data_IF_435756202676
#
_entry.id   IF_435756202676
#
_cell.length_a   1.000
_cell.length_b   1.000
_cell.length_c   1.000
_cell.angle_alpha   90.00
_cell.angle_beta   90.00
_cell.angle_gamma   90.00
#
_symmetry.space_group_name_H-M   'P 1'
#
loop_
_entity.id
_entity.type
_entity.pdbx_description
1 polymer ?
#
# COMPACT_ATOMS: atom_id res chain seq x y z
N UNK A 1 -7.32 3.51 26.39
CA UNK A 1 -8.03 3.42 25.23
C UNK A 1 -8.16 2.04 25.09
N UNK A 2 -9.21 1.21 25.03
CA UNK A 2 -8.76 -0.04 24.40
C UNK A 2 -8.20 0.12 23.08
N UNK A 3 -7.91 -1.20 22.53
CA UNK A 3 -7.33 -1.59 20.92
C UNK A 3 -8.72 -1.97 20.41
N UNK A 4 -8.45 -1.06 19.60
CA UNK A 4 -9.96 -1.04 17.87
C UNK A 4 -9.34 -2.46 17.38
N UNK A 5 -9.77 -3.19 17.48
CA UNK A 5 -10.16 -4.71 16.57
C UNK A 5 -10.76 -4.10 15.36
N UNK A 6 -9.72 -4.33 14.47
CA UNK A 6 -10.35 -4.33 12.86
C UNK A 6 -9.51 -6.05 12.42
N UNK A 7 -10.93 -6.30 11.44
CA UNK A 7 -11.16 -7.47 10.61
C UNK A 7 -10.53 -7.56 9.46
N UNK A 8 -10.12 -8.71 9.49
CA UNK A 8 -9.33 -8.85 8.09
C UNK A 8 -10.76 -8.61 6.75
N UNK A 9 -10.75 -8.25 5.94
CA UNK A 9 -12.09 -7.99 4.69
C UNK A 9 -12.07 -9.79 3.92
N UNK A 10 -10.96 -10.13 3.45
CA UNK A 10 -10.85 -11.89 3.64
C UNK A 10 -11.42 -12.71 4.54
N UNK A 11 -12.08 -12.66 5.28
CA UNK A 11 -12.68 -13.05 6.22
C UNK A 11 -11.20 -14.10 7.14
N UNK A 12 -10.17 -13.98 7.24
CA UNK A 12 -9.49 -14.16 7.86
C UNK A 12 -9.17 -13.94 9.04
N UNK A 13 -9.82 -13.31 9.66
CA UNK A 13 -10.18 -12.98 11.27
C UNK A 13 -9.28 -12.00 11.40
N UNK A 14 -9.05 -11.37 12.98
CA UNK A 14 -8.75 -9.90 13.49
C UNK A 14 -7.52 -9.71 12.99
N UNK A 15 -7.26 -8.55 12.60
CA UNK A 15 -5.54 -7.74 12.16
C UNK A 15 -4.80 -7.53 13.52
N UNK A 16 -3.60 -7.60 12.80
CA UNK A 16 -2.09 -7.73 13.86
C UNK A 16 -2.11 -6.02 13.69
N UNK A 17 -1.43 -5.29 15.00
CA UNK A 17 -1.17 -4.19 14.37
C UNK A 17 0.57 -4.98 14.18
N UNK A 18 1.56 -4.00 13.30
CA UNK A 18 2.61 -4.11 13.01
C UNK A 18 3.43 -3.36 14.14
N UNK A 19 4.18 -4.02 15.14
CA UNK A 19 5.03 -3.11 15.43
C UNK A 19 6.41 -3.07 15.59
N UNK A 20 6.98 -1.46 15.34
CA UNK A 20 8.10 -0.84 14.88
C UNK A 20 8.69 -0.38 16.17
N UNK A 21 10.08 -0.94 16.61
CA UNK A 21 11.09 0.20 17.93
C UNK A 21 10.01 1.54 18.21
N UNK A 22 9.19 1.49 18.96
CA UNK A 22 8.71 2.23 19.69
C UNK A 22 8.34 3.54 19.37
N UNK A 23 7.93 3.59 18.16
CA UNK A 23 6.70 4.34 17.00
C UNK A 23 5.50 4.51 16.78
N UNK A 24 4.52 5.18 16.86
CA UNK A 24 3.33 5.30 16.62
C UNK A 24 2.69 5.88 15.31
N UNK A 25 3.82 4.17 14.82
CA UNK A 25 2.65 3.74 13.09
C UNK A 25 2.02 2.40 13.54
N UNK A 26 0.52 2.83 13.42
CA UNK A 26 0.08 1.32 14.21
C UNK A 26 -0.86 0.85 12.70
N UNK A 27 -0.12 0.73 11.54
CA UNK A 27 -0.26 -0.10 9.97
C UNK A 27 -0.67 -1.42 10.46
N UNK A 28 -1.58 -1.83 9.87
CA UNK A 28 -2.72 -3.21 10.31
C UNK A 28 -2.11 -4.51 9.40
N UNK A 29 -2.03 -5.54 9.75
CA UNK A 29 -1.76 -6.78 8.21
C UNK A 29 -2.64 -7.88 8.87
N UNK A 30 -3.33 -8.76 7.92
CA UNK A 30 -3.55 -10.31 8.21
C UNK A 30 -2.26 -11.40 8.30
N UNK A 31 -2.36 -11.84 9.22
CA UNK A 31 -1.18 -12.86 9.54
C UNK A 31 -1.30 -14.16 8.19
N UNK A 32 -2.48 -14.56 7.80
CA UNK A 32 -3.02 -15.63 6.82
C UNK A 32 -2.70 -14.98 6.15
N UNK A 33 -3.77 -14.17 4.73
CA UNK A 33 -3.33 -13.54 3.37
C UNK A 33 -2.45 -12.74 3.43
N UNK A 34 -1.77 -12.00 4.45
CA UNK A 34 -0.79 -11.25 4.20
C UNK A 34 -0.78 -9.62 4.06
N UNK A 35 -2.10 -9.47 3.84
CA UNK A 35 -2.79 -8.83 3.22
C UNK A 35 -2.02 -7.28 4.12
N UNK A 36 -2.17 -6.12 3.72
CA UNK A 36 -1.67 -4.87 4.87
C UNK A 36 -3.05 -3.90 4.30
N UNK A 37 -3.37 -3.34 5.49
CA UNK A 37 -4.06 -1.85 5.54
C UNK A 37 -3.45 -0.79 6.01
N UNK A 38 -3.74 0.29 4.85
CA UNK A 38 -3.06 1.63 5.13
C UNK A 38 -4.03 2.49 4.92
N UNK A 39 -3.79 3.44 6.08
CA UNK A 39 -5.03 4.75 5.66
C UNK A 39 -4.30 5.54 5.27
N UNK A 40 -5.02 7.01 4.35
CA UNK A 40 -3.89 7.67 3.34
C UNK A 40 -3.46 8.86 4.66
N UNK A 41 -3.42 9.02 5.40
CA UNK A 41 -2.87 9.91 6.40
C UNK A 41 -2.09 9.01 6.86
N UNK A 42 -1.67 7.68 7.45
CA UNK A 42 -0.30 6.94 7.32
C UNK A 42 0.38 6.84 6.10
N UNK A 43 -0.10 6.84 5.09
CA UNK A 43 0.46 7.32 3.30
C UNK A 43 1.18 8.43 3.42
N UNK A 44 0.68 9.02 3.44
CA UNK A 44 1.07 11.07 3.78
C UNK A 44 2.36 11.14 5.04
N UNK A 45 2.34 10.42 5.95
CA UNK A 45 3.21 10.66 7.03
C UNK A 45 4.38 10.02 6.74
N UNK A 46 4.12 8.94 5.90
CA UNK A 46 5.66 8.04 5.42
C UNK A 46 6.52 8.95 4.37
N UNK A 47 6.40 9.91 4.23
CA UNK A 47 6.98 11.13 3.65
C UNK A 47 7.69 10.56 2.65
N UNK A 48 8.65 9.55 1.91
CA UNK A 48 9.54 9.24 1.26
C UNK A 48 9.54 9.57 -0.15
N UNK A 49 7.82 10.04 -0.40
CA UNK A 49 7.80 9.91 -2.02
C UNK A 49 7.11 11.19 -2.14
N UNK A 50 6.96 12.15 -1.95
CA UNK A 50 6.93 13.53 -1.96
C UNK A 50 6.54 14.75 -0.77
N UNK A 51 6.56 15.54 -0.47
CA UNK A 51 5.82 16.69 0.38
C UNK A 51 4.48 16.54 -0.73
N UNK A 52 4.29 16.46 -1.87
CA UNK A 52 3.30 16.85 -2.43
C UNK A 52 2.59 15.65 -2.95
N UNK A 53 2.98 14.44 -2.31
CA UNK A 53 1.81 13.37 -2.37
C UNK A 53 0.62 13.77 -1.80
N UNK A 54 -0.80 14.69 -2.54
CA UNK A 54 -1.65 15.25 -2.12
C UNK A 54 -2.83 14.02 -1.87
N UNK A 55 -3.62 14.27 -0.55
CA UNK A 55 -4.77 13.37 0.24
C UNK A 55 -5.86 13.22 -1.13
N UNK A 56 -5.83 14.50 -2.27
CA UNK A 56 -6.50 14.63 -3.22
C UNK A 56 -6.58 13.51 -4.34
N UNK A 57 -5.42 13.09 -4.18
CA UNK A 57 -4.96 11.97 -5.85
C UNK A 57 -5.07 10.58 -4.83
N UNK A 58 -5.25 10.55 -3.48
CA UNK A 58 -5.61 9.46 -3.20
C UNK A 58 -6.91 8.98 -3.35
N UNK A 59 -7.68 10.35 -2.74
CA UNK A 59 -8.75 9.90 -3.17
C UNK A 59 -9.78 9.74 -4.30
N UNK A 60 -8.54 10.32 -5.12
CA UNK A 60 -8.99 10.50 -7.07
C UNK A 60 -8.91 8.88 -7.37
N UNK A 61 -8.25 8.12 -6.82
CA UNK A 61 -7.43 6.84 -6.74
C UNK A 61 -8.81 6.14 -5.97
N UNK A 62 -8.97 6.12 -5.09
CA UNK A 62 -10.87 5.70 -4.50
C UNK A 62 -11.77 5.42 -4.96
N UNK A 63 -11.58 7.00 -5.79
CA UNK A 63 -12.73 7.00 -6.46
C UNK A 63 -13.24 6.86 -7.94
N UNK A 64 -12.02 6.22 -8.56
CA UNK A 64 -11.67 5.89 -10.13
C UNK A 64 -12.20 4.25 -9.61
N UNK A 65 -12.74 3.33 -8.49
CA UNK A 65 -12.31 2.05 -8.36
C UNK A 65 -13.90 1.41 -8.79
N UNK A 66 -14.24 0.57 -8.90
CA UNK A 66 -15.93 -0.56 -9.18
C UNK A 66 -16.08 -0.82 -7.55
N UNK A 67 -17.39 -0.80 -7.37
CA UNK A 67 -17.70 -1.57 -6.38
C UNK A 67 -17.27 -3.17 -5.92
N UNK A 68 -17.00 -3.89 -4.75
CA UNK A 68 -16.73 -4.79 -4.62
C UNK A 68 -17.27 -5.34 -3.21
N UNK A 69 -17.12 -6.89 -3.30
CA UNK A 69 -18.01 -7.70 -2.22
C UNK A 69 -17.18 -7.38 -1.10
N UNK A 70 -15.76 -6.98 -0.56
CA UNK A 70 -15.07 -7.14 0.63
C UNK A 70 -15.99 -5.65 1.46
N UNK A 71 -15.65 -5.65 2.76
CA UNK A 71 -16.01 -4.68 3.61
C UNK A 71 -14.69 -4.21 3.82
N UNK A 72 -14.70 -2.80 4.28
CA UNK A 72 -13.74 -2.53 4.52
C UNK A 72 -13.72 -2.45 6.23
N UNK A 73 -12.01 -2.61 6.51
CA UNK A 73 -11.80 -3.07 8.06
C UNK A 73 -12.30 -2.44 8.86
N UNK A 74 -12.05 -0.96 8.51
CA UNK A 74 -12.43 0.40 9.31
C UNK A 74 -13.59 0.96 9.80
N UNK A 75 -14.49 0.97 9.08
CA UNK A 75 -15.63 1.87 8.39
C UNK A 75 -17.14 0.23 8.04
N UNK A 76 -16.65 -0.98 7.90
CA UNK A 76 -17.81 -1.98 7.35
C UNK A 76 -18.49 -1.61 6.27
N UNK A 77 -18.09 -0.28 5.47
CA UNK A 77 -18.91 -0.39 4.19
C UNK A 77 -17.86 -1.35 3.18
N UNK A 78 -18.69 -1.06 2.02
CA UNK A 78 -18.46 -2.12 0.94
C UNK A 78 -17.05 -0.94 0.36
N UNK A 79 -16.45 -1.91 -0.19
CA UNK A 79 -14.69 -1.20 -0.84
C UNK A 79 -14.89 -1.48 -2.40
N UNK A 80 -14.32 -0.68 -2.95
CA UNK A 80 -13.95 -0.61 -4.20
C UNK A 80 -12.82 -1.54 -4.95
N UNK A 81 -13.12 -1.85 -6.00
CA UNK A 81 -11.67 -2.57 -6.83
C UNK A 81 -11.47 -1.90 -7.12
N UNK A 82 -9.74 -1.37 -7.66
CA UNK A 82 -8.98 -0.31 -8.13
C UNK A 82 -7.68 -0.87 -8.85
N UNK A 83 -8.03 -1.03 -9.91
CA UNK A 83 -7.45 -0.98 -10.79
C UNK A 83 -5.86 0.04 -10.62
N UNK A 84 -4.57 -0.06 -10.61
CA UNK A 84 -3.55 0.43 -10.85
C UNK A 84 -2.59 0.55 -11.87
N UNK A 85 -2.48 1.28 -12.54
CA UNK A 85 -1.30 1.20 -14.08
C UNK A 85 -0.42 2.21 -13.53
N UNK A 86 0.55 1.03 -13.83
CA UNK A 86 1.74 2.38 -13.26
C UNK A 86 3.18 1.95 -14.05
N UNK A 87 4.01 2.78 -14.51
CA UNK A 87 5.46 2.61 -15.23
C UNK A 87 6.35 1.43 -14.53
N UNK A 88 6.57 0.49 -14.76
CA UNK A 88 7.72 -0.51 -13.91
C UNK A 88 9.33 -0.32 -13.66
N UNK A 89 9.77 0.99 -15.03
CA UNK A 89 11.11 1.84 -14.90
C UNK A 89 10.92 2.78 -13.50
N UNK A 90 9.69 3.10 -13.26
CA UNK A 90 9.60 4.72 -12.45
C UNK A 90 9.40 3.89 -10.66
N UNK A 91 8.97 2.52 -11.17
CA UNK A 91 9.12 1.61 -8.96
C UNK A 91 10.72 1.24 -9.20
N UNK A 92 11.21 0.84 -10.63
CA UNK A 92 12.52 1.02 -10.54
C UNK A 92 13.61 2.23 -9.75
N UNK A 93 13.26 3.01 -10.49
CA UNK A 93 13.98 3.85 -10.09
C UNK A 93 13.91 4.91 -8.79
N UNK A 94 12.84 4.66 -8.64
CA UNK A 94 12.57 5.27 -7.26
C UNK A 94 13.37 3.88 -5.90
N UNK A 95 13.60 3.13 -6.30
CA UNK A 95 14.01 2.15 -5.76
C UNK A 95 15.52 2.40 -5.78
N UNK A 96 15.98 2.76 -6.92
CA UNK A 96 17.44 2.65 -7.19
C UNK A 96 18.08 4.07 -6.53
N UNK A 97 17.10 5.42 -6.77
CA UNK A 97 17.55 7.02 -6.31
C UNK A 97 17.21 6.78 -4.89
N UNK A 98 16.94 6.17 -4.32
CA UNK A 98 16.63 6.31 -3.10
C UNK A 98 17.85 5.24 -2.20
N UNK A 99 19.25 5.56 -2.39
CA UNK A 99 20.50 5.05 -1.36
C UNK A 99 20.13 4.31 -0.45
N UNK A 100 19.38 5.32 1.18
CA UNK A 100 19.06 4.85 2.02
C UNK A 100 17.81 3.88 2.14
N UNK A 101 17.21 3.46 0.90
CA UNK A 101 16.61 2.35 0.86
C UNK A 101 17.17 0.42 0.48
N UNK A 102 17.66 1.30 -0.46
CA UNK A 102 18.92 -0.16 -0.80
C UNK A 102 19.91 -0.48 0.28
N UNK A 103 20.17 0.51 1.37
CA UNK A 103 21.42 0.38 2.32
C UNK A 103 20.32 -0.22 3.75
N UNK A 104 19.41 0.15 3.60
CA UNK A 104 18.69 -0.32 4.86
C UNK A 104 19.01 -1.73 4.44
N UNK A 105 20.00 -2.49 5.14
CA UNK A 105 19.61 -4.56 5.25
C UNK A 105 18.03 -4.33 6.17
N UNK A 106 17.76 -4.91 5.65
CA UNK A 106 17.28 -6.50 5.58
C UNK A 106 17.70 -7.07 6.89
N UNK A 107 17.49 -6.03 8.34
CA UNK A 107 18.14 -6.48 9.62
C UNK A 107 16.69 -6.17 10.26
N UNK A 108 15.86 -5.44 9.45
CA UNK A 108 14.67 -5.16 10.87
C UNK A 108 13.26 -5.66 10.23
N UNK A 109 13.13 -6.97 10.67
CA UNK A 109 12.27 -7.70 9.60
C UNK A 109 10.81 -6.68 9.69
N UNK A 110 10.19 -6.56 8.66
CA UNK A 110 8.71 -6.02 8.60
C UNK A 110 8.84 -4.59 7.73
N UNK A 111 10.05 -3.57 8.13
CA UNK A 111 9.67 -2.22 7.46
C UNK A 111 9.94 -2.71 5.88
N UNK A 112 9.72 -3.49 5.14
CA UNK A 112 9.67 -3.83 3.61
C UNK A 112 8.34 -3.92 3.44
N UNK A 113 6.93 -3.83 4.02
CA UNK A 113 5.52 -4.65 3.87
C UNK A 113 5.43 -2.96 3.30
N UNK A 114 5.24 -2.17 4.22
CA UNK A 114 5.02 -0.58 4.32
C UNK A 114 4.93 0.39 3.04
N UNK A 115 6.48 -0.35 2.64
CA UNK A 115 6.82 1.01 1.65
C UNK A 115 6.33 0.42 -0.03
N UNK A 116 6.64 -0.65 -0.07
CA UNK A 116 6.30 -1.20 -1.12
C UNK A 116 4.67 -0.62 -1.63
N UNK A 117 3.67 -0.86 -0.78
CA UNK A 117 2.89 -0.07 -1.27
C UNK A 117 2.70 1.20 -1.80
N UNK A 118 3.06 1.76 -1.19
CA UNK A 118 3.11 3.41 -1.00
C UNK A 118 4.33 3.46 -2.24
N UNK A 119 5.15 2.79 -2.77
CA UNK A 119 6.05 3.46 -4.18
C UNK A 119 4.96 3.21 -5.16
N UNK A 120 4.25 1.60 -5.18
CA UNK A 120 3.99 1.69 -6.22
C UNK A 120 1.94 2.41 -6.34
N UNK A 121 1.21 3.27 -5.12
CA UNK A 121 0.50 4.25 -5.54
C UNK A 121 0.65 5.42 -6.05
N UNK A 122 1.95 5.82 -5.59
CA UNK A 122 2.80 7.11 -6.11
C UNK A 122 3.46 6.91 -7.66
N UNK A 123 3.42 5.44 -8.10
CA UNK A 123 4.16 5.07 -9.42
C UNK A 123 2.38 5.24 -10.26
N UNK A 124 1.87 4.90 -10.38
CA UNK A 124 -0.05 4.88 -10.56
C UNK A 124 -0.27 6.02 -10.12
N UNK A 125 0.17 6.91 -9.46
CA UNK A 125 -0.41 8.53 -8.94
C UNK A 125 -0.18 9.31 -10.89
N UNK A 126 0.85 8.89 -11.25
CA UNK A 126 1.82 10.10 -12.38
C UNK A 126 1.22 9.30 -14.01
N UNK A 127 0.94 10.28 -14.54
CA UNK A 127 0.75 10.13 -16.22
C UNK A 127 1.67 8.85 -17.13
N UNK A 128 1.15 7.70 -17.65
CA UNK A 128 1.68 7.06 -18.44
C UNK A 128 1.39 7.03 -19.71
N UNK A 129 0.90 8.27 -20.15
CA UNK A 129 1.27 8.56 -21.68
C UNK A 129 2.83 8.56 -22.04
N UNK A 130 2.41 7.68 -23.21
CA UNK A 130 3.70 7.40 -24.10
C UNK A 130 4.55 6.50 -23.31
N UNK A 131 4.61 5.89 -22.07
CA UNK A 131 5.37 4.62 -21.41
C UNK A 131 4.91 3.25 -22.21
N UNK A 132 6.07 2.88 -22.43
CA UNK A 132 6.60 1.81 -23.06
C UNK A 132 6.43 0.69 -22.23
N UNK A 133 6.37 0.37 -20.60
CA UNK A 133 6.90 -0.66 -19.76
C UNK A 133 5.61 -0.74 -18.67
N UNK A 134 4.86 -0.21 -19.23
CA UNK A 134 3.14 -0.17 -17.55
C UNK A 134 3.08 -1.64 -17.64
N UNK A 135 2.75 -1.66 -16.52
CA UNK A 135 2.01 -2.73 -15.58
C UNK A 135 0.80 -2.16 -14.73
N UNK A 136 -0.10 -3.13 -14.98
CA UNK A 136 -1.70 -2.93 -14.04
C UNK A 136 -1.66 -4.29 -12.72
N UNK A 137 -2.04 -3.71 -11.53
CA UNK A 137 -2.35 -4.58 -10.30
C UNK A 137 -3.25 -4.03 -9.96
N UNK A 138 -4.46 -4.82 -9.44
CA UNK A 138 -5.59 -4.93 -8.82
C UNK A 138 -5.31 -4.19 -7.19
N UNK A 139 -6.42 -3.57 -6.55
CA UNK A 139 -6.07 -3.33 -4.99
C UNK A 139 -7.66 -2.75 -4.96
N UNK A 140 -7.94 -3.25 -3.61
CA UNK A 140 -9.00 -3.07 -2.63
C UNK A 140 -9.02 -1.13 -1.71
N UNK A 141 -9.67 -0.65 -2.08
CA UNK A 141 -10.12 0.52 -1.39
C UNK A 141 -11.42 0.81 -0.89
N UNK A 142 -11.55 1.62 0.64
CA UNK A 142 -12.80 1.97 0.87
C UNK A 142 -12.77 3.91 0.55
N UNK A 143 -13.80 4.32 0.08
CA UNK A 143 -13.94 5.36 0.03
C UNK A 143 -14.47 6.61 1.01
N UNK A 144 -15.27 6.17 1.85
CA UNK A 144 -15.31 6.44 2.83
C UNK A 144 -14.90 6.53 3.87
N UNK A 145 -13.35 5.95 4.55
CA UNK A 145 -12.46 6.13 5.07
C UNK A 145 -11.17 6.48 4.89
N UNK A 146 -10.90 6.31 3.00
CA UNK A 146 -10.10 6.81 2.71
C UNK A 146 -8.86 5.54 3.32
N UNK A 147 -9.29 4.49 3.33
CA UNK A 147 -8.62 3.02 3.71
C UNK A 147 -8.14 2.66 2.37
N UNK A 148 -6.68 1.72 2.09
CA UNK A 148 -6.62 1.00 1.12
C UNK A 148 -6.15 -0.45 2.13
N UNK A 149 -6.22 -1.42 0.97
CA UNK A 149 -6.07 -2.73 1.38
C UNK A 149 -5.80 -3.45 0.27
N UNK A 150 -4.27 -3.99 0.75
CA UNK A 150 -3.01 -4.37 0.05
C UNK A 150 -2.88 -5.75 -0.51
N UNK A 151 -3.86 -7.20 -0.84
CA UNK A 151 -3.50 -8.17 -0.64
C UNK A 151 -1.93 -8.74 -1.05
N UNK A 152 -1.40 -9.89 -0.73
CA UNK A 152 0.09 -10.81 -0.43
C UNK A 152 0.18 -11.03 -2.03
N UNK A 153 -0.43 -10.56 -2.96
CA UNK A 153 -0.15 -10.86 -4.41
C UNK A 153 0.50 -9.64 -5.46
N UNK A 154 -0.36 -8.50 -4.54
CA UNK A 154 0.13 -7.16 -5.00
C UNK A 154 1.35 -6.55 -4.36
N UNK A 155 1.77 -7.24 -3.35
CA UNK A 155 2.75 -6.81 -1.82
C UNK A 155 4.31 -7.67 -2.72
N UNK A 156 3.95 -9.10 -3.60
CA UNK A 156 4.50 -9.82 -4.10
C UNK A 156 5.58 -9.09 -5.47
N UNK A 157 4.71 -8.44 -6.00
CA UNK A 157 5.24 -7.77 -7.01
C UNK A 157 6.70 -6.75 -6.47
N UNK A 158 6.73 -6.15 -5.68
CA UNK A 158 7.54 -5.25 -4.97
C UNK A 158 8.90 -6.30 -4.65
N UNK A 159 8.32 -7.38 -4.13
CA UNK A 159 9.40 -8.38 -4.01
C UNK A 159 10.30 -9.14 -5.09
N UNK A 160 9.71 -8.62 -5.80
CA UNK A 160 10.28 -9.11 -7.36
C UNK A 160 11.78 -8.54 -7.35
N UNK A 161 12.04 -7.31 -7.25
CA UNK A 161 13.13 -6.60 -7.21
C UNK A 161 13.81 -7.37 -5.91
N UNK A 162 14.02 -8.14 -5.40
CA UNK A 162 14.78 -9.30 -4.34
C UNK A 162 16.00 -9.50 -5.25
N UNK A 163 16.28 -9.63 -6.22
CA UNK A 163 16.91 -10.31 -7.05
C UNK A 163 17.82 -9.77 -8.49
N UNK A 164 19.32 -8.51 -7.88
CA UNK A 164 20.30 -8.91 -8.26
C UNK A 164 21.08 -8.45 -7.43
N UNK A 165 22.16 -9.72 -7.25
CA UNK A 165 23.19 -9.95 -6.92
C UNK A 165 23.89 -9.59 -5.61
#
# INVERSE_FOLDING_TARGET
>A
MPEQQFLCPRGCGPLRPYRWRGKKHRHYHCKKCKGLKLDVDEIQAWGLVSKNFKKNTLDNILHRGTPCSLNCPNCTSNMVEIALTYDEKRVKEFMMRSPSLLHLPMLVPGVDIVYGPIILIYAASRDIFGKKNVKTVTIDGCQYCSTFWFDKDELQLLSMYKTHK
#
